data_IF_113675727854
#
_entry.id   IF_113675727854
#
_cell.length_a   1.000
_cell.length_b   1.000
_cell.length_c   1.000
_cell.angle_alpha   90.00
_cell.angle_beta   90.00
_cell.angle_gamma   90.00
#
_symmetry.space_group_name_H-M   'P 1'
#
loop_
_entity.id
_entity.type
_entity.pdbx_description
1 polymer ?
#
# COMPACT_ATOMS: atom_id res chain seq x y z
N UNK A 1 7.65 -12.54 40.98
CA UNK A 1 6.27 -12.19 39.79
C UNK A 1 7.01 -11.44 38.45
N UNK A 2 8.04 -12.79 38.14
CA UNK A 2 8.91 -12.48 36.55
C UNK A 2 7.80 -13.31 35.56
N UNK A 3 6.82 -14.28 36.01
CA UNK A 3 6.31 -15.43 35.22
C UNK A 3 5.00 -15.43 34.64
N UNK A 4 4.06 -14.26 34.53
CA UNK A 4 3.00 -13.98 33.84
C UNK A 4 2.93 -13.20 32.75
N UNK A 5 3.82 -12.77 32.22
CA UNK A 5 3.48 -12.36 31.11
C UNK A 5 4.20 -12.78 29.85
N UNK A 6 4.74 -14.38 29.87
CA UNK A 6 5.07 -15.02 29.02
C UNK A 6 3.88 -15.78 28.27
N UNK A 7 2.85 -16.03 28.66
CA UNK A 7 1.62 -16.95 27.98
C UNK A 7 0.75 -15.90 27.54
N UNK A 8 0.71 -14.13 27.62
CA UNK A 8 0.03 -13.95 26.54
C UNK A 8 0.03 -13.39 25.51
N UNK A 9 1.14 -13.37 25.22
CA UNK A 9 2.09 -13.49 23.83
C UNK A 9 1.92 -14.55 22.45
N UNK A 10 1.41 -15.57 23.36
CA UNK A 10 1.18 -17.30 22.31
C UNK A 10 -0.02 -16.88 22.12
N UNK A 11 -1.12 -16.48 22.51
CA UNK A 11 -2.82 -16.43 22.60
C UNK A 11 -2.73 -15.63 21.26
N UNK A 12 -1.87 -14.59 20.82
CA UNK A 12 -2.92 -13.76 20.17
C UNK A 12 -1.95 -14.11 18.02
N UNK A 13 -0.78 -14.97 18.72
CA UNK A 13 -0.14 -15.27 17.32
C UNK A 13 -0.91 -16.33 16.42
N UNK A 14 -1.96 -17.10 17.40
CA UNK A 14 -3.09 -17.79 16.85
C UNK A 14 -3.65 -18.09 16.24
N UNK A 15 -4.18 -16.59 16.48
CA UNK A 15 -5.80 -16.21 16.38
C UNK A 15 -5.76 -15.64 14.81
N UNK A 16 -4.28 -14.97 14.12
CA UNK A 16 -3.84 -14.39 12.93
C UNK A 16 -3.87 -15.41 11.88
N UNK A 17 -3.58 -17.22 12.05
CA UNK A 17 -3.70 -18.14 11.31
C UNK A 17 -4.52 -19.04 11.31
N UNK A 18 -5.93 -18.77 11.84
CA UNK A 18 -7.20 -19.93 11.83
C UNK A 18 -8.33 -19.00 10.91
N UNK A 19 -7.64 -17.62 10.37
CA UNK A 19 -9.16 -17.45 9.75
C UNK A 19 -8.32 -17.72 8.07
N UNK A 20 -8.20 -18.49 7.65
CA UNK A 20 -8.13 -19.31 6.03
C UNK A 20 -8.90 -20.66 6.11
N UNK A 21 -9.69 -20.93 6.61
CA UNK A 21 -10.40 -21.78 6.62
C UNK A 21 -12.21 -21.39 6.54
N UNK A 22 -12.33 -20.43 5.32
CA UNK A 22 -13.59 -20.60 5.52
C UNK A 22 -14.30 -21.65 3.68
N UNK A 23 -14.84 -22.24 4.40
CA UNK A 23 -15.58 -23.61 3.91
C UNK A 23 -16.58 -23.17 2.38
N UNK A 24 -16.39 -23.87 1.23
CA UNK A 24 -17.50 -23.61 0.61
C UNK A 24 -18.72 -23.96 0.94
N UNK A 25 -19.65 -23.14 0.93
CA UNK A 25 -21.54 -23.63 0.74
C UNK A 25 -21.37 -24.69 -0.35
N UNK A 26 -21.85 -25.80 0.57
CA UNK A 26 -22.48 -27.05 -0.41
C UNK A 26 -24.33 -26.55 -0.05
N UNK A 27 -24.49 -26.82 -1.39
CA UNK A 27 -25.94 -27.06 -1.41
C UNK A 27 -26.64 -26.40 -2.95
N UNK A 28 -26.13 -26.48 -3.82
CA UNK A 28 -27.20 -26.91 -5.38
C UNK A 28 -27.38 -27.98 -5.98
N UNK A 29 -29.12 -28.01 -5.97
CA UNK A 29 -29.19 -29.71 -6.40
C UNK A 29 -28.66 -29.92 -7.72
N UNK A 30 -28.23 -31.11 -8.46
CA UNK A 30 -27.67 -31.58 -9.72
C UNK A 30 -28.85 -31.31 -11.21
N UNK A 31 -28.14 -30.57 -11.96
CA UNK A 31 -29.51 -30.53 -13.15
C UNK A 31 -29.35 -32.33 -13.41
N UNK A 32 -30.45 -32.98 -13.69
CA UNK A 32 -30.03 -34.63 -13.91
C UNK A 32 -29.96 -34.29 -15.69
N UNK A 33 -28.64 -35.49 -15.81
CA UNK A 33 -28.27 -35.48 -17.27
C UNK A 33 -29.29 -35.82 -18.09
N UNK A 34 -29.44 -35.15 -19.13
CA UNK A 34 -30.01 -35.90 -20.71
C UNK A 34 -29.40 -35.96 -21.42
N UNK A 35 -29.83 -37.30 -21.81
CA UNK A 35 -29.04 -37.94 -22.69
C UNK A 35 -29.76 -37.30 -24.21
N UNK A 36 -28.42 -37.25 -25.25
CA UNK A 36 -28.45 -36.59 -26.87
C UNK A 36 -28.86 -36.02 -26.92
N UNK A 37 -27.76 -35.13 -27.87
CA UNK A 37 -27.82 -34.77 -29.26
C UNK A 37 -26.38 -33.94 -29.83
N UNK A 38 -25.53 -34.65 -30.33
CA UNK A 38 -24.75 -34.11 -31.45
C UNK A 38 -25.08 -32.59 -31.99
N UNK A 39 -24.74 -31.61 -32.07
CA UNK A 39 -24.88 -30.92 -33.28
C UNK A 39 -24.10 -31.02 -34.21
N UNK A 40 -24.85 -31.64 -35.63
CA UNK A 40 -24.20 -31.60 -36.55
C UNK A 40 -23.40 -30.71 -37.21
N UNK A 41 -22.37 -31.09 -37.90
CA UNK A 41 -21.34 -30.00 -38.63
C UNK A 41 -21.87 -28.99 -39.40
N UNK A 42 -21.62 -28.02 -39.12
CA UNK A 42 -22.11 -26.53 -39.72
C UNK A 42 -20.85 -26.05 -39.91
N UNK A 43 -20.62 -25.91 -41.04
CA UNK A 43 -19.58 -24.98 -41.69
C UNK A 43 -19.19 -23.84 -41.32
N UNK A 44 -18.27 -23.51 -40.82
CA UNK A 44 -17.63 -22.05 -40.38
C UNK A 44 -16.93 -21.46 -41.40
N UNK A 45 -17.44 -20.23 -41.65
CA UNK A 45 -16.71 -19.56 -42.36
C UNK A 45 -15.25 -18.81 -41.65
N UNK A 46 -13.98 -18.47 -42.58
CA UNK A 46 -13.32 -18.14 -41.78
C UNK A 46 -12.84 -17.11 -41.05
N UNK A 47 -12.79 -16.87 -39.76
CA UNK A 47 -12.84 -16.03 -39.11
C UNK A 47 -11.30 -15.25 -39.26
N UNK A 48 -11.51 -13.70 -39.42
CA UNK A 48 -10.47 -12.72 -39.56
C UNK A 48 -9.71 -12.36 -38.18
N UNK A 49 -10.33 -13.43 -37.16
CA UNK A 49 -9.47 -13.03 -35.63
C UNK A 49 -8.71 -13.89 -35.39
N UNK A 50 -7.63 -14.49 -35.85
CA UNK A 50 -6.40 -15.10 -36.04
C UNK A 50 -4.96 -14.53 -36.20
N UNK A 51 -5.13 -13.16 -37.11
CA UNK A 51 -4.34 -12.49 -37.34
C UNK A 51 -3.51 -11.86 -36.21
N UNK A 52 -3.76 -11.51 -35.18
CA UNK A 52 -2.54 -11.39 -34.43
C UNK A 52 -1.87 -12.53 -33.79
N UNK A 53 -2.47 -13.46 -34.07
CA UNK A 53 -1.34 -14.48 -33.23
C UNK A 53 -0.45 -15.36 -34.92
N UNK A 54 -0.92 -14.35 -35.72
CA UNK A 54 0.09 -15.10 -36.78
C UNK A 54 1.42 -14.02 -37.21
N UNK A 55 1.59 -13.26 -36.53
CA UNK A 55 2.22 -11.78 -36.09
C UNK A 55 3.53 -12.44 -35.07
N UNK A 56 3.03 -13.27 -34.05
CA UNK A 56 3.75 -13.74 -33.25
C UNK A 56 4.80 -14.84 -33.69
N UNK A 57 4.22 -15.62 -35.02
CA UNK A 57 5.08 -16.57 -36.02
C UNK A 57 6.04 -15.98 -36.40
N UNK A 58 6.43 -14.79 -36.73
CA UNK A 58 7.58 -13.95 -37.92
C UNK A 58 8.13 -13.31 -37.10
N UNK A 59 8.28 -13.29 -35.55
CA UNK A 59 9.48 -13.01 -35.18
C UNK A 59 10.93 -13.37 -35.00
N UNK A 60 11.59 -12.73 -35.29
CA UNK A 60 13.03 -12.52 -35.63
C UNK A 60 13.97 -13.32 -33.97
N UNK A 61 14.97 -14.25 -34.68
CA UNK A 61 15.27 -14.81 -33.43
C UNK A 61 15.05 -14.18 -31.70
N UNK A 62 14.49 -14.39 -31.07
CA UNK A 62 14.37 -13.46 -29.89
C UNK A 62 16.00 -13.98 -28.90
N UNK A 63 16.64 -12.81 -28.68
CA UNK A 63 17.24 -12.70 -27.83
C UNK A 63 17.06 -13.52 -26.42
N UNK A 64 17.59 -14.13 -25.42
CA UNK A 64 16.93 -14.69 -24.71
C UNK A 64 16.74 -14.07 -23.65
N UNK A 65 16.01 -14.21 -22.85
CA UNK A 65 15.88 -13.46 -21.99
C UNK A 65 16.47 -12.42 -20.67
N UNK A 66 17.66 -13.57 -20.70
CA UNK A 66 18.33 -13.23 -19.84
C UNK A 66 19.46 -12.69 -19.85
N UNK A 67 19.67 -11.92 -21.48
CA UNK A 67 20.87 -11.68 -21.63
C UNK A 67 19.81 -9.98 -22.34
N UNK A 68 18.51 -9.98 -22.29
CA UNK A 68 17.98 -8.64 -22.55
C UNK A 68 17.99 -8.44 -20.65
N UNK A 69 17.88 -9.08 -20.07
CA UNK A 69 17.48 -8.49 -18.44
C UNK A 69 18.99 -8.00 -18.01
N UNK A 70 20.29 -8.41 -18.55
CA UNK A 70 21.49 -8.29 -18.21
C UNK A 70 21.84 -6.61 -18.85
N UNK A 71 21.69 -6.73 -20.01
CA UNK A 71 21.51 -5.79 -20.60
C UNK A 71 21.16 -4.14 -20.20
N UNK A 72 19.68 -4.58 -20.30
CA UNK A 72 19.06 -4.19 -19.21
C UNK A 72 19.38 -3.28 -17.93
N UNK A 73 19.73 -4.07 -16.59
CA UNK A 73 20.38 -3.75 -15.65
C UNK A 73 21.27 -2.89 -15.79
N UNK A 74 22.66 -2.79 -17.10
CA UNK A 74 23.93 -2.51 -16.67
C UNK A 74 23.69 -0.98 -17.47
N UNK A 75 22.41 -1.04 -18.58
CA UNK A 75 22.47 0.17 -19.33
C UNK A 75 21.46 1.14 -19.19
N UNK A 76 20.32 0.43 -18.66
CA UNK A 76 18.76 0.88 -18.65
C UNK A 76 18.16 0.25 -19.40
N UNK A 77 16.76 0.07 -19.63
CA UNK A 77 15.95 -0.22 -20.49
C UNK A 77 15.55 0.81 -21.15
N UNK A 78 15.64 0.89 -22.49
CA UNK A 78 15.03 2.35 -23.14
C UNK A 78 13.62 2.69 -23.22
N UNK A 79 13.08 1.34 -23.13
CA UNK A 79 11.09 1.27 -22.65
C UNK A 79 11.11 2.15 -21.38
N UNK A 80 11.82 2.09 -20.86
CA UNK A 80 11.34 2.89 -19.28
C UNK A 80 11.71 4.42 -19.61
N UNK A 81 10.14 5.26 -18.97
CA UNK A 81 10.09 6.18 -19.04
C UNK A 81 11.16 7.06 -17.79
N UNK A 82 11.55 7.85 -18.34
CA UNK A 82 12.93 8.70 -17.36
C UNK A 82 12.33 8.92 -15.66
N UNK A 83 12.77 8.01 -14.89
CA UNK A 83 12.76 8.07 -13.80
C UNK A 83 13.48 9.73 -13.20
N UNK A 84 12.00 10.06 -11.67
CA UNK A 84 12.04 11.20 -11.42
C UNK A 84 13.81 10.91 -10.65
N UNK A 85 14.13 12.32 -11.01
CA UNK A 85 16.16 12.46 -9.62
C UNK A 85 15.07 12.13 -8.17
N UNK A 86 16.37 11.32 -8.03
CA UNK A 86 16.18 10.77 -6.16
C UNK A 86 15.93 12.09 -5.46
N UNK A 87 15.13 12.29 -4.79
CA UNK A 87 14.40 13.14 -3.85
C UNK A 87 15.94 13.34 -3.19
N UNK A 88 16.33 14.35 -2.50
CA UNK A 88 17.98 14.10 -1.54
C UNK A 88 17.31 13.43 -0.21
N UNK A 89 17.54 12.47 -0.57
CA UNK A 89 17.41 11.31 0.51
C UNK A 89 18.55 12.28 1.98
N UNK A 90 17.17 11.72 3.26
CA UNK A 90 18.03 12.39 4.35
C UNK A 90 19.13 12.23 4.25
N UNK A 91 19.78 12.90 4.75
CA UNK A 91 21.67 12.43 4.52
C UNK A 91 21.75 11.79 5.86
N UNK A 92 22.16 10.47 5.72
CA UNK A 92 22.26 9.65 7.15
C UNK A 92 23.41 10.59 7.88
N UNK A 93 23.62 9.99 9.31
CA UNK A 93 24.68 10.65 10.03
C UNK A 93 26.03 11.01 9.51
N UNK A 94 26.66 11.89 9.81
CA UNK A 94 27.86 12.04 9.25
C UNK A 94 28.92 11.51 9.81
N UNK A 95 30.07 10.98 9.30
CA UNK A 95 31.03 10.07 10.20
C UNK A 95 31.71 10.74 11.04
N UNK A 96 31.40 11.95 11.53
CA UNK A 96 31.80 12.76 12.57
C UNK A 96 30.81 12.41 13.89
N UNK A 97 29.37 12.29 13.42
CA UNK A 97 28.27 12.49 14.47
C UNK A 97 28.32 10.81 14.72
N UNK A 98 28.86 9.63 13.66
CA UNK A 98 28.88 8.31 13.95
C UNK A 98 30.22 8.03 15.22
N UNK A 99 30.84 8.69 14.77
CA UNK A 99 32.27 8.28 15.66
C UNK A 99 31.83 9.02 17.03
N UNK A 100 30.94 10.09 17.21
CA UNK A 100 30.90 10.40 18.75
C UNK A 100 29.42 10.29 19.68
N UNK A 101 29.43 9.30 20.59
CA UNK A 101 27.76 8.99 20.79
C UNK A 101 26.82 10.57 21.13
N UNK A 102 27.47 11.47 21.89
CA UNK A 102 26.81 12.41 22.41
C UNK A 102 26.46 13.52 20.44
N UNK A 103 27.10 13.70 19.97
CA UNK A 103 26.89 13.91 18.46
C UNK A 103 25.70 12.97 17.37
N UNK A 104 25.95 11.76 17.71
CA UNK A 104 24.58 11.03 17.04
C UNK A 104 23.07 10.92 18.19
N UNK A 105 23.47 11.36 19.56
CA UNK A 105 21.96 11.59 20.13
C UNK A 105 21.17 12.81 19.72
N UNK A 106 22.20 14.19 19.90
CA UNK A 106 21.41 15.55 18.92
C UNK A 106 21.20 14.87 17.86
N UNK A 107 21.48 14.55 16.67
CA UNK A 107 21.56 14.26 15.59
C UNK A 107 20.14 13.14 15.25
N UNK A 108 19.80 12.52 16.24
CA UNK A 108 18.28 11.62 16.38
C UNK A 108 17.23 12.63 17.16
N UNK A 109 18.14 13.04 17.92
CA UNK A 109 16.96 14.15 18.47
C UNK A 109 16.31 15.17 16.90
N UNK A 110 17.65 15.62 16.40
CA UNK A 110 16.73 16.72 15.50
C UNK A 110 16.16 15.86 14.44
N UNK A 111 16.39 14.81 13.94
CA UNK A 111 15.15 13.65 13.37
C UNK A 111 13.77 14.06 13.93
N UNK A 112 13.86 12.83 15.15
CA UNK A 112 12.85 12.96 15.42
C UNK A 112 11.65 14.55 15.58
N UNK A 113 12.66 15.79 16.10
CA UNK A 113 11.97 17.31 15.66
C UNK A 113 11.43 17.09 14.43
N UNK A 114 12.52 16.83 13.50
CA UNK A 114 11.84 17.52 12.18
C UNK A 114 10.31 16.48 11.92
N UNK A 115 10.31 15.22 12.49
CA UNK A 115 8.87 14.32 11.82
C UNK A 115 7.92 14.68 12.69
N UNK A 116 8.16 15.78 13.83
CA UNK A 116 6.89 15.85 14.93
C UNK A 116 6.59 17.22 14.18
N UNK A 117 7.00 18.26 13.38
CA UNK A 117 6.93 19.25 12.72
C UNK A 117 6.47 19.27 11.29
N UNK A 118 6.98 18.37 10.84
CA UNK A 118 6.43 17.44 9.32
C UNK A 118 4.47 17.04 9.99
N UNK A 119 4.40 16.31 10.71
CA UNK A 119 3.59 15.64 11.10
C UNK A 119 2.30 16.92 11.48
N UNK A 120 2.85 17.71 12.43
CA UNK A 120 1.55 19.16 12.44
C UNK A 120 1.84 20.21 11.38
N UNK A 121 2.57 20.11 10.35
CA UNK A 121 2.43 21.45 9.20
C UNK A 121 1.55 20.06 8.21
N UNK A 122 1.45 19.03 8.10
CA UNK A 122 0.54 18.23 7.22
C UNK A 122 -0.77 18.25 8.17
N UNK A 123 -1.29 18.11 9.42
CA UNK A 123 -2.41 18.23 10.25
C UNK A 123 -3.29 19.23 9.37
N UNK A 124 -2.20 20.40 9.48
CA UNK A 124 -2.65 22.53 9.50
C UNK A 124 -3.29 21.89 7.97
N UNK A 125 -2.43 21.24 7.31
CA UNK A 125 -3.05 21.40 5.48
C UNK A 125 -4.43 20.44 5.67
N UNK A 126 -4.45 19.26 6.09
CA UNK A 126 -5.50 18.04 5.92
C UNK A 126 -6.74 18.53 6.65
N UNK A 127 -6.63 18.89 8.02
CA UNK A 127 -7.90 18.82 8.84
C UNK A 127 -9.07 20.16 8.10
N UNK A 128 -8.52 20.91 7.22
CA UNK A 128 -9.68 22.06 6.95
C UNK A 128 -10.13 21.20 5.88
N UNK A 129 -9.54 20.73 5.04
CA UNK A 129 -9.96 20.17 4.02
C UNK A 129 -10.94 18.50 4.37
N UNK A 130 -10.67 18.19 5.63
CA UNK A 130 -11.75 16.92 5.80
C UNK A 130 -12.83 17.86 6.62
N UNK A 131 -12.52 18.81 7.22
CA UNK A 131 -13.81 19.58 7.55
C UNK A 131 -15.04 20.14 6.36
N UNK A 132 -14.14 20.40 5.30
CA UNK A 132 -14.96 21.04 3.81
C UNK A 132 -15.94 19.48 3.33
N UNK A 133 -15.28 18.57 4.25
CA UNK A 133 -15.08 17.16 3.06
C UNK A 133 -16.77 16.16 4.27
N UNK A 134 -16.61 16.90 5.22
CA UNK A 134 -17.61 16.81 6.16
C UNK A 134 -19.02 17.46 6.18
N UNK A 135 -18.64 18.92 5.60
CA UNK A 135 -20.19 19.45 5.26
C UNK A 135 -21.00 19.26 3.81
N UNK A 136 -19.88 18.84 2.98
CA UNK A 136 -20.14 18.42 1.58
C UNK A 136 -20.80 16.97 1.70
N UNK A 137 -20.72 16.13 2.76
CA UNK A 137 -21.37 14.94 3.06
C UNK A 137 -22.48 15.19 3.84
N UNK A 138 -22.75 15.89 4.51
CA UNK A 138 -23.83 16.44 5.07
C UNK A 138 -24.98 16.79 4.37
N UNK A 139 -24.66 17.75 3.46
CA UNK A 139 -25.54 18.09 2.24
C UNK A 139 -25.70 17.14 1.29
N UNK A 140 -24.81 16.28 0.87
CA UNK A 140 -24.98 14.52 -0.02
C UNK A 140 -26.29 14.00 0.97
N UNK A 141 -26.58 13.96 2.42
CA UNK A 141 -27.06 12.99 2.93
C UNK A 141 -26.44 12.02 3.24
N UNK A 142 -25.38 11.49 3.62
CA UNK A 142 -24.58 10.50 3.96
C UNK A 142 -24.73 10.33 5.51
N UNK A 143 -24.75 8.92 5.52
CA UNK A 143 -25.18 8.43 6.89
C UNK A 143 -24.39 9.07 8.40
N UNK A 144 -24.96 9.50 8.91
CA UNK A 144 -24.22 10.31 10.19
C UNK A 144 -23.16 9.17 11.30
N UNK A 145 -23.30 8.15 10.76
CA UNK A 145 -22.55 6.88 11.48
C UNK A 145 -21.19 7.31 11.23
N UNK A 146 -21.04 7.33 9.63
CA UNK A 146 -19.94 8.04 8.42
C UNK A 146 -19.71 8.80 8.62
N UNK A 147 -19.99 9.96 8.89
CA UNK A 147 -19.30 11.29 9.18
C UNK A 147 -18.59 11.20 10.36
N UNK A 148 -19.23 11.01 11.79
CA UNK A 148 -18.62 10.49 12.93
C UNK A 148 -17.20 10.13 12.63
N UNK A 149 -17.18 9.02 11.81
CA UNK A 149 -16.01 8.36 11.71
C UNK A 149 -14.80 9.49 11.18
N UNK A 150 -15.52 10.38 10.39
CA UNK A 150 -13.86 11.27 9.99
C UNK A 150 -13.90 12.97 10.74
N UNK A 151 -15.35 12.93 11.41
CA UNK A 151 -14.87 13.87 13.24
C UNK A 151 -13.69 13.18 13.99
N UNK A 152 -14.15 11.77 14.40
CA UNK A 152 -13.11 11.32 15.35
C UNK A 152 -11.73 11.36 14.69
N UNK A 153 -11.55 11.47 13.29
CA UNK A 153 -10.03 11.43 13.04
C UNK A 153 -9.66 13.19 12.78
N UNK A 154 -10.51 13.28 12.44
CA UNK A 154 -10.11 15.24 12.78
C UNK A 154 -9.99 15.38 14.53
N UNK A 155 -10.77 15.11 15.28
CA UNK A 155 -10.27 15.42 16.49
C UNK A 155 -9.00 14.64 16.95
N UNK A 156 -8.62 13.29 16.43
CA UNK A 156 -7.73 12.42 16.89
C UNK A 156 -6.17 13.28 16.36
N UNK A 157 -6.51 14.21 14.98
CA UNK A 157 -5.38 14.21 14.55
C UNK A 157 -4.90 16.28 15.19
N UNK A 158 -5.91 16.89 15.72
CA UNK A 158 -5.91 17.97 16.38
C UNK A 158 -5.21 17.24 17.72
N UNK A 159 -5.73 16.71 18.59
CA UNK A 159 -5.29 16.18 20.07
C UNK A 159 -3.67 15.39 20.02
N UNK A 160 -3.33 14.69 18.71
CA UNK A 160 -2.05 14.62 18.37
C UNK A 160 -0.76 16.01 18.00
N UNK A 161 -1.70 17.08 17.34
CA UNK A 161 -0.87 18.06 17.34
C UNK A 161 -1.10 18.97 18.22
N UNK A 162 -1.95 18.76 19.39
CA UNK A 162 -1.80 19.75 20.28
C UNK A 162 -0.33 18.74 21.01
N UNK A 163 -0.29 17.64 21.79
CA UNK A 163 0.82 16.84 22.18
C UNK A 163 2.08 16.96 21.70
N UNK A 164 2.01 17.14 20.34
CA UNK A 164 3.47 17.51 19.96
C UNK A 164 4.09 18.77 20.15
N UNK A 165 2.93 19.94 20.15
CA UNK A 165 3.20 21.34 20.45
C UNK A 165 3.65 21.11 22.38
N UNK A 166 2.71 20.74 22.99
CA UNK A 166 3.24 20.52 24.68
C UNK A 166 4.83 20.23 24.49
N UNK A 167 4.61 18.80 24.36
CA UNK A 167 6.04 17.85 24.29
C UNK A 167 7.55 19.00 23.43
N UNK A 168 7.48 19.75 22.85
CA UNK A 168 8.36 19.97 21.79
C UNK A 168 8.73 21.43 23.12
N UNK A 169 7.62 22.35 23.56
CA UNK A 169 8.08 23.99 24.41
C UNK A 169 8.28 23.21 26.12
N UNK A 170 8.02 22.15 25.97
CA UNK A 170 8.57 21.18 27.77
C UNK A 170 10.40 21.63 27.63
N UNK A 171 11.14 21.92 26.66
CA UNK A 171 12.51 21.55 26.19
C UNK A 171 13.33 22.68 26.62
N UNK A 172 12.53 24.31 26.93
CA UNK A 172 13.12 25.49 26.62
C UNK A 172 13.08 25.93 28.16
#
# INVERSE_FOLDING_TARGET
>A
MKLAFACLLILVAACWLADRASEPPAGMPAPRAAAMRSPQSGSVPPAAGRQWMDAVGAARPATPAWESLADARQHGDARMPPLAAPAPRDAGPSPAQLADPAAYQRYEQDQNARVMANYAAAVDAEVPRLRADVERARAMGIPAAEIAKVEAKIFRLEKLKKSIAETGGVND
#
